data_IF_341874046422
#
_entry.id   IF_341874046422
#
_cell.length_a   1.000
_cell.length_b   1.000
_cell.length_c   1.000
_cell.angle_alpha   90.00
_cell.angle_beta   90.00
_cell.angle_gamma   90.00
#
_symmetry.space_group_name_H-M   'P 1'
#
loop_
_entity.id
_entity.type
_entity.pdbx_description
1 polymer ?
#
# COMPACT_ATOMS: atom_id res chain seq x y z
N UNK A 1 -14.00 13.96 -0.66
CA UNK A 1 -13.39 14.85 -0.03
C UNK A 1 -12.41 15.83 -0.32
N UNK A 2 -10.88 15.11 -0.28
CA UNK A 2 -9.73 15.42 -0.85
C UNK A 2 -9.54 16.15 -2.05
N UNK A 3 -10.46 15.48 -3.22
CA UNK A 3 -10.33 16.10 -4.05
C UNK A 3 -11.62 17.28 -4.29
N UNK A 4 -12.58 17.66 -3.37
CA UNK A 4 -13.03 18.58 -3.55
C UNK A 4 -13.35 19.43 -2.40
N UNK A 5 -14.16 21.01 -2.19
CA UNK A 5 -14.07 22.25 -1.85
C UNK A 5 -14.64 21.62 -0.56
N UNK A 6 -14.80 22.63 0.50
CA UNK A 6 -15.89 22.25 1.79
C UNK A 6 -17.09 22.33 1.41
N UNK A 7 -17.39 23.32 0.63
CA UNK A 7 -19.05 23.30 -0.22
C UNK A 7 -19.62 21.75 -0.76
N UNK A 8 -18.97 21.56 -0.97
CA UNK A 8 -19.20 19.93 -1.82
C UNK A 8 -19.29 19.11 -0.47
N UNK A 9 -18.52 18.69 0.51
CA UNK A 9 -18.81 18.41 1.33
C UNK A 9 -20.18 18.29 2.44
N UNK A 10 -20.31 19.51 2.76
CA UNK A 10 -21.64 19.87 3.17
C UNK A 10 -23.00 19.33 2.35
N UNK A 11 -22.59 18.90 1.09
CA UNK A 11 -23.81 18.77 0.07
C UNK A 11 -23.84 17.44 0.14
N UNK A 12 -22.53 17.23 -0.16
CA UNK A 12 -22.56 15.11 -0.19
C UNK A 12 -23.14 14.57 1.65
N UNK A 13 -23.33 15.36 2.70
CA UNK A 13 -23.34 15.04 3.49
C UNK A 13 -25.32 14.60 3.68
N UNK A 14 -25.57 16.29 3.13
CA UNK A 14 -27.09 16.28 2.82
C UNK A 14 -27.78 15.39 1.95
N UNK A 15 -26.91 14.75 0.80
CA UNK A 15 -27.11 13.74 0.08
C UNK A 15 -27.14 12.26 0.56
N UNK A 16 -25.97 12.28 1.47
CA UNK A 16 -25.48 10.85 1.99
C UNK A 16 -26.93 10.41 3.18
N UNK A 17 -26.99 11.41 3.84
CA UNK A 17 -28.32 11.14 4.72
C UNK A 17 -29.93 11.12 4.33
N UNK A 18 -30.22 12.08 3.36
CA UNK A 18 -31.50 11.40 2.27
C UNK A 18 -30.67 9.95 1.67
N UNK A 19 -29.95 9.79 1.53
CA UNK A 19 -30.21 8.57 1.44
C UNK A 19 -29.84 6.87 1.79
N UNK A 20 -30.12 7.44 3.16
CA UNK A 20 -29.94 6.50 4.48
C UNK A 20 -28.28 6.15 4.65
N UNK A 21 -27.12 6.40 3.81
CA UNK A 21 -26.08 5.56 3.78
C UNK A 21 -25.25 6.31 5.12
N UNK A 22 -25.09 5.75 5.88
CA UNK A 22 -24.17 5.16 7.13
C UNK A 22 -23.01 5.20 7.20
N UNK A 23 -22.60 4.72 6.45
CA UNK A 23 -20.90 4.58 6.70
C UNK A 23 -20.25 4.93 5.48
N UNK A 24 -18.75 5.51 5.21
CA UNK A 24 -18.00 5.61 3.77
C UNK A 24 -16.29 5.02 4.37
N UNK A 25 -16.29 5.13 3.07
CA UNK A 25 -14.45 4.79 3.16
C UNK A 25 -14.02 5.88 2.74
N UNK A 26 -12.61 5.91 3.20
CA UNK A 26 -11.95 7.22 3.22
C UNK A 26 -10.48 6.93 4.28
N UNK A 27 -9.15 7.62 3.74
CA UNK A 27 -8.81 8.25 3.03
C UNK A 27 -8.25 7.20 1.48
N UNK A 28 -8.65 6.42 1.22
CA UNK A 28 -7.62 5.56 0.33
C UNK A 28 -6.55 5.84 -0.35
N UNK A 29 -7.23 6.94 -0.94
CA UNK A 29 -5.35 7.55 -2.12
C UNK A 29 -5.07 8.60 -1.87
N UNK A 30 -4.80 9.27 -0.48
CA UNK A 30 -4.62 10.36 0.06
C UNK A 30 -3.33 10.55 0.58
N UNK A 31 -2.40 9.68 0.12
CA UNK A 31 -1.09 9.46 0.92
C UNK A 31 -0.57 11.00 0.84
N UNK A 32 0.01 11.36 -0.42
CA UNK A 32 0.63 12.40 -0.63
C UNK A 32 0.13 13.62 -0.30
N UNK A 33 -1.15 13.85 0.27
CA UNK A 33 -1.97 14.85 1.26
C UNK A 33 -1.41 14.70 2.23
N UNK A 34 -1.69 13.33 3.08
CA UNK A 34 -1.67 13.20 4.46
C UNK A 34 0.15 13.45 4.86
N UNK A 35 0.95 13.32 4.16
CA UNK A 35 2.17 12.94 4.18
C UNK A 35 3.14 13.60 2.61
N UNK A 36 2.83 15.08 2.65
CA UNK A 36 3.66 15.67 1.31
C UNK A 36 5.22 15.42 1.15
N UNK A 37 5.65 15.20 2.45
CA UNK A 37 7.48 14.76 2.35
C UNK A 37 7.63 14.17 3.53
N UNK A 38 8.62 13.34 3.90
CA UNK A 38 9.09 12.16 4.81
C UNK A 38 9.08 12.48 5.84
N UNK A 39 8.84 13.58 6.58
CA UNK A 39 8.89 14.31 7.80
C UNK A 39 7.69 14.72 8.19
N UNK A 40 6.52 15.38 7.69
CA UNK A 40 5.75 16.04 7.14
C UNK A 40 4.06 15.27 7.42
N UNK A 41 2.93 15.03 8.08
CA UNK A 41 2.20 14.72 8.59
C UNK A 41 1.08 15.79 8.70
N UNK A 42 -0.14 15.99 7.97
CA UNK A 42 -1.41 16.98 8.16
C UNK A 42 -2.46 16.22 7.67
N UNK A 43 -2.94 15.75 9.53
CA UNK A 43 -4.29 15.00 8.76
C UNK A 43 -5.30 15.86 9.41
N UNK A 44 -5.28 17.41 9.12
CA UNK A 44 -6.20 18.26 9.90
C UNK A 44 -7.97 18.03 8.59
N UNK A 45 -7.31 18.49 7.57
CA UNK A 45 -8.42 18.43 6.23
C UNK A 45 -9.30 16.94 6.62
N UNK A 46 -8.67 15.45 7.57
CA UNK A 46 -8.77 14.22 7.88
C UNK A 46 -9.80 14.44 8.44
N UNK A 47 -9.34 14.66 9.70
CA UNK A 47 -10.07 15.40 11.06
C UNK A 47 -11.49 16.14 11.15
N UNK A 48 -11.62 17.15 10.16
CA UNK A 48 -12.51 18.43 9.95
C UNK A 48 -13.77 17.11 8.96
N UNK A 49 -13.31 16.72 8.22
CA UNK A 49 -14.71 15.30 7.28
C UNK A 49 -15.16 14.62 8.22
N UNK A 50 -13.92 13.83 8.96
CA UNK A 50 -14.61 12.60 10.15
C UNK A 50 -15.75 13.15 11.00
N UNK A 51 -15.21 14.27 11.34
CA UNK A 51 -15.95 15.12 12.54
C UNK A 51 -17.39 15.28 12.08
N UNK A 52 -17.36 16.43 11.09
CA UNK A 52 -18.13 16.28 10.17
C UNK A 52 -19.42 14.98 9.81
N UNK A 53 -18.14 14.39 9.46
CA UNK A 53 -19.32 13.12 9.37
C UNK A 53 -19.83 11.92 10.44
N UNK A 54 -19.63 12.07 11.36
CA UNK A 54 -19.60 11.42 12.76
C UNK A 54 -20.97 12.21 13.41
N UNK A 55 -20.68 13.64 13.49
CA UNK A 55 -22.02 14.34 14.00
C UNK A 55 -23.00 14.29 12.89
N UNK A 56 -23.27 13.68 11.93
CA UNK A 56 -24.43 13.84 10.94
C UNK A 56 -24.38 11.89 11.13
N UNK A 57 -24.03 11.13 11.73
CA UNK A 57 -24.07 9.33 12.17
C UNK A 57 -23.72 8.56 10.89
N UNK A 58 -23.28 8.78 10.31
CA UNK A 58 -22.35 8.64 9.30
C UNK A 58 -20.63 8.18 9.57
N UNK A 59 -20.12 6.64 10.13
CA UNK A 59 -19.20 6.12 10.12
C UNK A 59 -18.37 6.17 8.97
N UNK A 60 -17.24 5.74 9.41
CA UNK A 60 -15.74 5.76 8.49
C UNK A 60 -15.12 4.45 9.33
N UNK A 61 -14.80 3.69 7.22
CA UNK A 61 -13.74 2.99 7.48
C UNK A 61 -12.58 3.53 7.09
N UNK A 62 -11.44 3.67 8.10
CA UNK A 62 -10.81 3.99 7.84
C UNK A 62 -9.63 3.30 7.16
N UNK A 63 -9.41 4.25 5.63
CA UNK A 63 -8.07 3.58 5.12
C UNK A 63 -6.63 3.58 5.40
N UNK A 64 -5.85 2.99 5.07
CA UNK A 64 -4.08 3.35 5.69
C UNK A 64 -4.32 3.88 3.62
N UNK A 65 -3.54 4.94 3.56
CA UNK A 65 -3.36 5.43 2.23
C UNK A 65 -2.52 4.89 0.83
N UNK A 66 -2.20 3.45 1.66
CA UNK A 66 -0.60 3.06 1.40
C UNK A 66 -0.97 2.78 -0.60
N UNK A 67 -1.84 2.26 -0.90
CA UNK A 67 -2.18 1.86 -2.11
C UNK A 67 -1.52 2.62 -3.50
N UNK A 68 -1.08 3.65 -3.33
CA UNK A 68 -0.62 4.60 -4.60
C UNK A 68 0.47 5.51 -3.17
N UNK A 69 1.57 5.17 -3.37
CA UNK A 69 2.73 6.13 -3.27
C UNK A 69 3.02 7.59 -3.25
N UNK A 70 3.70 8.74 -2.58
CA UNK A 70 3.62 9.56 -3.32
C UNK A 70 4.62 9.92 -4.00
N UNK A 71 4.54 10.69 -5.06
CA UNK A 71 5.91 10.98 -6.20
C UNK A 71 7.32 11.39 -5.68
N UNK A 72 7.09 12.04 -4.32
CA UNK A 72 8.77 12.06 -3.15
C UNK A 72 9.05 10.92 -2.81
N UNK A 73 8.19 10.32 -2.89
CA UNK A 73 8.76 8.88 -2.41
C UNK A 73 9.58 7.83 -3.54
N UNK A 74 8.59 7.92 -4.52
CA UNK A 74 9.12 7.12 -6.02
C UNK A 74 10.35 8.56 -6.71
N UNK A 75 10.85 9.04 -6.38
CA UNK A 75 11.69 10.10 -6.74
C UNK A 75 12.80 9.67 -5.84
N UNK A 76 12.80 9.35 -4.59
CA UNK A 76 13.91 9.59 -3.39
C UNK A 76 14.49 7.80 -3.06
N UNK A 77 13.35 7.06 -3.02
CA UNK A 77 13.54 5.65 -3.52
C UNK A 77 13.22 5.04 -4.18
N UNK A 78 14.05 4.71 -5.02
CA UNK A 78 13.85 4.00 -6.38
C UNK A 78 13.90 2.66 -6.20
N UNK A 79 13.93 1.72 -5.27
CA UNK A 79 13.67 0.50 -4.79
C UNK A 79 12.46 0.17 -4.71
N UNK A 80 11.55 1.48 -4.67
CA UNK A 80 9.96 1.01 -4.04
C UNK A 80 9.61 0.75 -5.41
N UNK A 81 9.92 0.98 -6.69
CA UNK A 81 9.59 1.08 -8.39
C UNK A 81 9.82 -0.46 -8.07
N UNK A 82 8.21 -0.84 -8.71
CA UNK A 82 8.40 -2.88 -9.03
C UNK A 82 9.63 -2.59 -10.80
N UNK A 83 9.68 -3.69 -11.21
CA UNK A 83 10.07 -4.43 -12.43
C UNK A 83 9.48 -4.73 -12.99
N UNK A 84 8.90 -4.72 -14.33
CA UNK A 84 8.18 -5.79 -15.07
C UNK A 84 8.90 -7.20 -15.86
N UNK A 85 8.34 -7.55 -16.41
CA UNK A 85 8.47 -8.95 -16.84
C UNK A 85 9.69 -9.25 -17.93
N UNK A 86 9.52 -7.74 -18.59
CA UNK A 86 10.92 -7.60 -19.52
C UNK A 86 11.68 -6.93 -18.65
N UNK A 87 12.19 -7.08 -17.78
CA UNK A 87 12.89 -5.83 -16.70
C UNK A 87 13.45 -4.64 -16.73
N UNK A 88 12.31 -3.55 -17.61
CA UNK A 88 12.28 -2.71 -17.10
C UNK A 88 11.72 -1.93 -16.12
N UNK A 89 12.09 -1.01 -15.62
CA UNK A 89 12.64 -0.78 -14.02
C UNK A 89 11.44 0.81 -14.67
N UNK A 90 9.91 0.35 -13.86
CA UNK A 90 8.75 1.24 -13.71
C UNK A 90 8.92 2.50 -13.42
N UNK A 91 8.25 3.54 -13.77
CA UNK A 91 8.68 4.97 -13.35
C UNK A 91 7.31 5.44 -12.19
N UNK A 92 7.25 6.31 -11.34
CA UNK A 92 6.26 6.72 -10.78
C UNK A 92 4.95 7.05 -11.59
N UNK A 93 3.74 6.66 -11.01
CA UNK A 93 2.13 6.71 -11.49
C UNK A 93 1.35 5.54 -11.59
N UNK A 94 0.07 5.39 -11.81
CA UNK A 94 -0.88 4.52 -11.64
C UNK A 94 -0.95 4.73 -10.27
N UNK A 95 -1.43 3.36 -9.61
CA UNK A 95 -1.52 3.10 -8.67
C UNK A 95 -1.37 1.03 -7.92
N UNK A 96 -0.80 1.27 -7.02
CA UNK A 96 -0.39 -0.26 -6.87
C UNK A 96 1.00 -0.68 -7.41
N UNK A 97 1.61 0.49 -7.43
CA UNK A 97 3.00 0.99 -8.21
C UNK A 97 4.30 0.49 -7.45
N UNK A 98 3.88 -0.24 -6.76
CA UNK A 98 5.21 -0.83 -5.73
C UNK A 98 5.91 -2.12 -5.53
N UNK A 99 6.97 -2.51 -5.45
CA UNK A 99 7.34 -3.64 -4.84
C UNK A 99 7.35 -4.10 -3.97
N UNK A 100 6.25 -5.57 -3.29
CA UNK A 100 6.18 -5.99 -2.64
C UNK A 100 7.64 -6.50 -1.53
N UNK A 101 8.58 -6.45 -1.51
CA UNK A 101 9.79 -6.51 -0.90
C UNK A 101 11.04 -5.75 -0.66
N UNK A 102 10.12 -4.33 -1.09
CA UNK A 102 10.83 -2.96 -1.31
C UNK A 102 10.89 -2.74 0.36
N UNK A 103 11.86 -2.62 1.52
CA UNK A 103 12.27 -2.42 2.57
C UNK A 103 11.94 -1.06 2.74
N UNK A 104 12.03 0.47 1.61
CA UNK A 104 11.84 1.19 1.67
C UNK A 104 10.64 1.58 1.97
N UNK A 105 9.60 0.98 0.87
CA UNK A 105 7.84 0.61 0.79
C UNK A 105 7.58 0.24 2.36
N UNK A 106 8.08 -0.62 2.47
CA UNK A 106 7.60 -1.55 3.71
C UNK A 106 7.41 -0.63 4.78
N UNK A 107 9.36 0.16 4.87
CA UNK A 107 9.37 1.34 6.17
C UNK A 107 8.18 2.35 6.07
N UNK A 108 8.17 3.05 4.99
CA UNK A 108 7.68 4.23 5.02
C UNK A 108 5.16 4.06 5.21
N UNK A 109 5.66 2.70 4.37
CA UNK A 109 3.90 2.02 4.54
C UNK A 109 3.44 1.90 6.01
N UNK A 110 4.25 1.56 6.74
CA UNK A 110 4.20 1.25 7.91
C UNK A 110 4.08 2.59 8.84
N UNK A 111 4.97 3.31 8.70
CA UNK A 111 5.37 4.86 9.35
C UNK A 111 3.62 5.72 9.30
N UNK A 112 3.57 6.03 8.39
CA UNK A 112 2.05 6.85 7.61
C UNK A 112 1.13 5.62 8.49
N UNK A 113 1.18 4.37 8.37
CA UNK A 113 -0.41 3.72 8.92
C UNK A 113 -0.35 3.94 10.51
N UNK A 114 0.92 3.86 10.79
CA UNK A 114 0.95 3.69 12.50
C UNK A 114 0.88 5.46 12.99
N UNK A 115 1.49 6.29 12.01
CA UNK A 115 0.50 7.48 12.61
C UNK A 115 -0.60 8.09 12.39
N UNK A 116 -1.21 7.58 11.69
CA UNK A 116 -3.02 7.82 11.68
C UNK A 116 -3.41 6.48 12.91
N UNK A 117 -2.80 5.48 13.06
CA UNK A 117 -3.64 4.91 14.44
C UNK A 117 -3.32 5.66 15.37
N UNK A 118 -2.32 5.85 15.49
CA UNK A 118 -1.71 7.01 16.71
C UNK A 118 -2.53 8.17 16.44
N UNK A 119 -2.95 8.63 15.72
CA UNK A 119 -3.89 10.06 15.81
C UNK A 119 -5.26 9.89 15.78
N UNK A 120 -5.77 8.95 15.62
CA UNK A 120 -6.74 8.29 15.42
C UNK A 120 -7.65 7.62 16.16
N UNK A 121 -6.90 6.78 17.29
CA UNK A 121 -6.70 6.00 18.04
C UNK A 121 -8.13 5.49 19.14
N UNK A 122 -8.69 6.97 19.27
CA UNK A 122 -9.65 7.56 20.18
C UNK A 122 -10.85 7.69 19.58
N UNK A 123 -11.12 8.19 18.04
CA UNK A 123 -12.08 8.33 17.53
C UNK A 123 -13.01 7.07 17.03
N UNK A 124 -14.33 7.49 17.21
CA UNK A 124 -15.50 6.79 17.44
C UNK A 124 -15.90 6.37 16.62
N UNK A 125 -15.75 7.63 15.56
CA UNK A 125 -15.98 7.94 14.06
C UNK A 125 -15.74 6.46 13.63
N UNK A 126 -14.50 5.79 13.62
CA UNK A 126 -14.15 4.90 13.16
C UNK A 126 -14.41 3.54 13.11
N UNK A 127 -15.22 3.00 12.43
CA UNK A 127 -15.33 1.61 12.83
C UNK A 127 -15.11 0.44 12.38
N UNK A 128 -13.98 0.61 11.08
CA UNK A 128 -13.34 -0.48 10.28
C UNK A 128 -11.93 -0.28 9.68
N UNK A 129 -10.80 -1.18 9.67
CA UNK A 129 -9.66 -0.30 8.58
C UNK A 129 -9.99 -1.16 7.36
N UNK A 130 -9.05 -0.07 6.15
CA UNK A 130 -9.29 -0.91 4.94
C UNK A 130 -7.49 -0.86 4.55
N UNK A 131 -6.72 -1.76 4.78
CA UNK A 131 -5.55 -1.42 4.79
C UNK A 131 -5.54 -1.90 3.21
N UNK A 132 -4.76 -1.13 2.70
CA UNK A 132 -4.16 -0.54 1.35
C UNK A 132 -5.60 -0.42 0.44
N UNK A 133 -5.32 -0.95 -1.03
CA UNK A 133 -6.44 -1.32 -1.72
C UNK A 133 -6.07 -2.18 -3.49
N UNK A 134 -6.39 -3.17 -2.77
CA UNK A 134 -6.36 -4.73 -3.98
C UNK A 134 -4.93 -4.68 -4.52
N UNK A 135 -4.21 -5.43 -3.22
CA UNK A 135 -3.12 -5.44 -3.32
C UNK A 135 -3.08 -6.73 -4.66
N UNK A 136 -1.88 -6.47 -5.66
CA UNK A 136 -1.74 -7.58 -7.10
C UNK A 136 -0.68 -6.90 -8.24
N UNK A 137 0.53 -6.31 -7.05
CA UNK A 137 1.48 -5.93 -7.87
C UNK A 137 2.72 -7.65 -8.06
N UNK A 138 2.51 -8.14 -9.54
CA UNK A 138 4.10 -9.11 -9.51
C UNK A 138 4.99 -8.18 -9.71
N UNK A 139 6.19 -7.93 -9.74
CA UNK A 139 8.01 -7.43 -9.72
C UNK A 139 8.68 -8.29 -9.76
N UNK A 140 9.71 -8.38 -10.46
CA UNK A 140 10.83 -8.76 -11.14
C UNK A 140 12.37 -8.02 -10.86
N UNK A 141 12.17 -7.44 -9.83
CA UNK A 141 13.48 -6.34 -9.28
C UNK A 141 14.13 -7.60 -8.53
N UNK A 142 15.61 -6.80 -8.10
CA UNK A 142 16.58 -8.04 -7.29
C UNK A 142 16.18 -8.34 -5.68
N UNK A 143 15.26 -7.08 -5.56
CA UNK A 143 14.75 -7.34 -3.73
C UNK A 143 13.58 -8.41 -3.98
N UNK A 144 13.04 -8.68 -4.91
CA UNK A 144 11.83 -9.99 -5.44
C UNK A 144 12.57 -11.25 -5.51
N UNK A 145 13.59 -11.27 -5.94
CA UNK A 145 14.40 -12.22 -6.87
C UNK A 145 15.15 -12.89 -5.45
N UNK A 146 16.00 -12.17 -4.63
CA UNK A 146 16.04 -12.16 -2.78
C UNK A 146 14.97 -13.12 -1.79
N UNK A 147 14.36 -12.24 -1.97
CA UNK A 147 12.72 -12.80 -1.47
C UNK A 147 12.58 -13.63 -1.57
N UNK A 148 12.91 -14.24 -3.31
CA UNK A 148 12.56 -15.74 -3.74
C UNK A 148 13.07 -16.58 -3.43
N UNK A 149 14.05 -16.44 -3.88
CA UNK A 149 15.42 -17.28 -2.95
C UNK A 149 15.18 -17.58 -1.41
N UNK A 150 14.69 -16.38 -0.64
CA UNK A 150 14.60 -17.09 0.74
C UNK A 150 13.54 -17.72 0.99
N UNK A 151 12.49 -17.72 0.02
CA UNK A 151 11.17 -18.21 0.01
C UNK A 151 11.35 -19.76 -0.24
N UNK A 152 12.77 -19.96 -1.24
CA UNK A 152 12.45 -21.26 -2.10
C UNK A 152 13.16 -22.15 -0.58
N UNK A 153 14.25 -21.42 0.01
CA UNK A 153 15.16 -22.35 0.82
C UNK A 153 14.30 -22.57 2.15
N UNK A 154 13.15 -21.95 2.50
CA UNK A 154 12.34 -22.33 3.41
C UNK A 154 11.24 -23.73 3.28
N UNK A 155 10.75 -23.31 1.73
CA UNK A 155 9.80 -24.20 1.24
C UNK A 155 10.17 -25.58 0.76
N UNK A 156 11.68 -25.82 0.49
CA UNK A 156 12.11 -26.91 -0.12
C UNK A 156 13.35 -27.32 0.75
N UNK A 157 14.01 -26.72 1.74
CA UNK A 157 15.21 -26.75 2.61
C UNK A 157 16.50 -27.18 1.92
N UNK A 158 16.45 -27.72 1.06
CA UNK A 158 17.69 -28.21 0.14
C UNK A 158 17.70 -27.93 -1.39
N UNK A 159 18.25 -27.95 -2.27
CA UNK A 159 18.92 -27.93 -3.51
C UNK A 159 18.23 -29.22 -3.96
N UNK A 160 18.80 -29.85 -3.38
CA UNK A 160 17.98 -31.08 -4.16
C UNK A 160 17.21 -31.73 -4.31
N UNK A 161 15.92 -31.38 -3.07
CA UNK A 161 14.84 -31.33 -3.22
C UNK A 161 14.04 -30.18 -4.09
N UNK A 162 14.42 -29.10 -4.62
CA UNK A 162 14.52 -28.20 -5.01
C UNK A 162 14.20 -28.98 -6.56
N UNK A 163 15.63 -28.80 -7.13
CA UNK A 163 15.99 -30.06 -8.49
C UNK A 163 14.29 -31.57 -8.62
N UNK A 164 14.21 -32.24 -7.47
CA UNK A 164 13.59 -32.67 -7.63
C UNK A 164 12.06 -32.17 -8.21
N UNK A 165 12.05 -31.70 -7.04
CA UNK A 165 10.55 -31.22 -7.46
C UNK A 165 9.80 -30.06 -8.69
N UNK A 166 11.05 -29.40 -9.37
CA UNK A 166 11.01 -28.56 -10.46
C UNK A 166 11.47 -29.34 -11.31
N UNK A 167 11.87 -30.53 -11.53
CA UNK A 167 12.19 -31.41 -12.95
C UNK A 167 13.94 -31.01 -13.28
N UNK A 168 14.55 -30.15 -12.46
CA UNK A 168 15.44 -29.49 -13.38
C UNK A 168 16.96 -30.40 -14.25
N UNK A 169 16.67 -31.22 -14.25
CA UNK A 169 17.30 -32.41 -14.71
C UNK A 169 16.99 -32.36 -16.70
N UNK A 170 16.14 -31.94 -16.90
CA UNK A 170 15.43 -31.31 -17.82
C UNK A 170 15.95 -30.36 -18.29
N UNK A 171 16.62 -30.07 -19.69
CA UNK A 171 16.77 -29.13 -20.27
C UNK A 171 18.46 -28.42 -19.49
N UNK A 172 18.84 -29.62 -18.85
CA UNK A 172 20.35 -28.77 -17.69
C UNK A 172 20.39 -28.21 -17.02
N UNK A 173 18.86 -27.50 -16.22
CA UNK A 173 18.71 -27.07 -15.35
C UNK A 173 19.00 -27.30 -13.78
N UNK A 174 19.72 -27.91 -13.53
CA UNK A 174 20.35 -28.32 -12.51
C UNK A 174 21.29 -27.15 -11.48
N UNK A 175 20.09 -26.97 -10.58
CA UNK A 175 21.05 -25.60 -9.77
C UNK A 175 22.33 -26.66 -8.74
N UNK A 176 23.59 -25.77 -8.68
CA UNK A 176 23.90 -26.17 -7.55
C UNK A 176 24.10 -25.15 -6.01
N UNK A 177 24.21 -23.78 -6.64
CA UNK A 177 23.96 -23.19 -5.92
C UNK A 177 22.71 -22.25 -5.36
N UNK A 178 22.22 -21.28 -4.80
CA UNK A 178 20.42 -20.94 -4.76
C UNK A 178 20.46 -19.45 -5.40
N UNK A 179 21.66 -18.75 -5.65
CA UNK A 179 21.61 -17.45 -6.45
C UNK A 179 22.20 -17.99 -7.87
N UNK A 180 21.92 -19.14 -8.45
CA UNK A 180 21.90 -19.86 -9.98
C UNK A 180 20.24 -19.13 -10.28
N UNK A 181 19.60 -19.13 -9.04
CA UNK A 181 17.96 -19.04 -9.85
C UNK A 181 17.47 -17.70 -9.96
#
# INVERSE_FOLDING_TARGET
PDQWTEEIWDEDIRILKKMKMNIVTLPVFSWAKLQPNEDTFDFKWLDEIIDRLYKNGISVVMATPTAAQPAWASKKYKDILPVDTYGNKRHHGGRSNFCPNSSDYRRLSSIIASKMAEHYKENKAIVLWHINNEYGTYCYCENCRKAFILWLKEKYKTLENLNDKWNTTFWSHTYYEWDEI
#
